data_IF_708043568700
#
_entry.id   IF_708043568700
#
_cell.length_a   1.000
_cell.length_b   1.000
_cell.length_c   1.000
_cell.angle_alpha   90.00
_cell.angle_beta   90.00
_cell.angle_gamma   90.00
#
_symmetry.space_group_name_H-M   'P 1'
#
loop_
_entity.id
_entity.type
_entity.pdbx_description
1 polymer ?
#
# COMPACT_ATOMS: atom_id res chain seq x y z
N UNK A 1 -1.21 14.91 -4.58
CA UNK A 1 -0.36 14.19 -5.83
C UNK A 1 1.04 14.27 -5.46
N UNK A 2 1.83 13.25 -5.49
CA UNK A 2 3.31 13.40 -4.64
C UNK A 2 4.00 13.98 -5.86
N UNK A 3 5.58 14.55 -6.19
CA UNK A 3 6.42 14.75 -6.80
C UNK A 3 6.57 13.71 -8.50
N UNK A 4 6.45 12.37 -7.84
CA UNK A 4 6.64 11.37 -8.53
C UNK A 4 5.24 10.63 -9.44
N UNK A 5 4.38 11.13 -9.11
CA UNK A 5 3.33 10.98 -9.74
C UNK A 5 2.84 11.99 -10.74
N UNK A 6 3.53 13.78 -10.03
CA UNK A 6 3.64 14.88 -11.27
C UNK A 6 4.18 14.12 -12.32
N UNK A 7 5.50 13.38 -12.28
CA UNK A 7 6.47 13.70 -13.64
C UNK A 7 5.71 12.18 -14.38
N UNK A 8 5.24 10.98 -13.56
CA UNK A 8 4.37 10.07 -14.68
C UNK A 8 3.47 10.64 -15.07
N UNK A 9 2.63 11.53 -14.55
CA UNK A 9 1.38 12.26 -15.20
C UNK A 9 2.03 13.14 -16.41
N UNK A 10 3.19 13.86 -16.23
CA UNK A 10 4.13 14.48 -17.34
C UNK A 10 4.06 13.85 -18.54
N UNK A 11 5.11 12.63 -18.35
CA UNK A 11 5.40 11.76 -19.68
C UNK A 11 4.44 10.99 -20.02
N UNK A 12 2.97 10.82 -19.49
CA UNK A 12 1.59 10.16 -20.60
C UNK A 12 1.38 11.42 -20.98
N UNK A 13 1.41 12.52 -20.60
CA UNK A 13 0.80 13.95 -21.02
C UNK A 13 1.43 14.14 -22.65
N UNK A 14 3.22 14.03 -22.19
CA UNK A 14 4.01 13.83 -23.80
C UNK A 14 3.82 13.04 -24.63
N UNK A 15 3.71 11.73 -23.77
CA UNK A 15 3.34 10.56 -24.75
C UNK A 15 2.06 10.37 -26.27
N UNK A 16 0.62 11.22 -25.28
CA UNK A 16 -0.54 11.69 -26.13
C UNK A 16 -0.30 12.82 -26.96
N UNK A 17 0.41 13.85 -26.42
CA UNK A 17 0.76 14.70 -27.39
C UNK A 17 1.41 14.41 -28.57
N UNK A 18 2.65 13.60 -28.79
CA UNK A 18 3.96 13.15 -29.42
C UNK A 18 3.11 12.26 -30.45
N UNK A 19 1.83 11.11 -29.80
CA UNK A 19 0.51 10.30 -30.65
C UNK A 19 0.00 11.16 -31.58
N UNK A 20 -0.56 12.02 -30.93
CA UNK A 20 -1.84 13.40 -31.69
C UNK A 20 -0.85 14.05 -33.00
N UNK A 21 0.43 14.60 -32.48
CA UNK A 21 1.58 14.66 -33.77
C UNK A 21 1.69 14.08 -35.03
N UNK A 22 2.10 12.97 -34.55
CA UNK A 22 2.06 11.35 -35.67
C UNK A 22 0.97 11.62 -36.42
N UNK A 23 -0.58 11.25 -35.50
CA UNK A 23 -1.28 11.16 -36.27
C UNK A 23 -1.80 12.62 -37.37
N UNK A 24 -1.30 13.44 -37.05
CA UNK A 24 -1.68 14.51 -37.75
C UNK A 24 -0.70 14.70 -38.97
N UNK A 25 -0.03 14.32 -39.30
CA UNK A 25 1.50 14.30 -39.69
C UNK A 25 1.45 13.12 -40.72
N UNK A 26 0.92 12.23 -40.27
CA UNK A 26 0.33 10.81 -41.31
C UNK A 26 -1.02 11.49 -42.55
N UNK A 27 -1.93 12.33 -41.66
CA UNK A 27 -3.23 12.87 -42.44
C UNK A 27 -2.51 13.79 -43.79
N UNK A 28 -1.53 14.51 -43.63
CA UNK A 28 -0.92 15.54 -44.24
C UNK A 28 0.30 14.87 -45.30
N UNK A 29 0.67 13.98 -44.88
CA UNK A 29 1.62 13.45 -45.94
C UNK A 29 1.43 12.19 -47.13
N UNK A 30 0.27 11.61 -46.92
CA UNK A 30 0.11 10.39 -47.20
C UNK A 30 0.48 9.03 -47.31
N UNK A 31 1.89 9.35 -46.07
CA UNK A 31 2.40 8.23 -45.82
C UNK A 31 1.28 6.73 -45.27
N UNK A 32 2.25 5.49 -45.18
CA UNK A 32 2.03 4.86 -44.09
C UNK A 32 1.81 4.84 -42.61
N UNK A 33 0.85 4.61 -42.28
CA UNK A 33 1.25 4.32 -40.58
C UNK A 33 2.38 3.97 -40.54
N UNK A 34 2.92 5.13 -39.20
CA UNK A 34 3.77 4.98 -38.68
C UNK A 34 3.73 3.87 -37.62
N UNK A 35 4.92 2.95 -37.32
CA UNK A 35 4.35 1.14 -36.55
C UNK A 35 4.34 1.56 -35.22
N UNK A 36 5.37 3.03 -34.73
CA UNK A 36 5.00 3.45 -33.26
C UNK A 36 3.83 3.98 -33.12
N UNK A 37 2.96 4.47 -33.64
CA UNK A 37 1.72 5.12 -33.58
C UNK A 37 1.21 4.04 -32.58
N UNK A 38 0.35 2.88 -33.20
CA UNK A 38 -0.80 1.90 -32.83
C UNK A 38 -0.13 1.44 -31.22
N UNK A 39 1.49 1.74 -31.19
CA UNK A 39 2.61 0.93 -30.42
C UNK A 39 2.17 2.09 -29.14
N UNK A 40 2.07 2.92 -29.42
CA UNK A 40 2.00 4.17 -28.46
C UNK A 40 0.81 4.53 -28.48
N UNK A 41 -0.44 4.24 -28.81
CA UNK A 41 -1.64 3.95 -28.21
C UNK A 41 -1.79 3.08 -27.22
N UNK A 42 -1.25 1.66 -28.00
CA UNK A 42 -2.14 0.37 -26.65
C UNK A 42 -0.96 0.87 -25.54
N UNK A 43 0.19 1.35 -25.37
CA UNK A 43 0.94 1.52 -24.37
C UNK A 43 0.11 2.97 -23.41
N UNK A 44 -0.37 4.07 -23.90
CA UNK A 44 -0.98 5.18 -23.21
C UNK A 44 -2.73 4.82 -22.68
N UNK A 45 -3.32 3.38 -22.97
CA UNK A 45 -4.08 2.94 -22.90
C UNK A 45 -4.08 1.98 -21.88
N UNK A 46 -2.88 1.09 -22.22
CA UNK A 46 -2.54 0.23 -20.73
C UNK A 46 -2.16 1.30 -19.15
N UNK A 47 -1.16 2.20 -19.75
CA UNK A 47 -0.80 2.83 -18.45
C UNK A 47 -2.32 3.39 -17.75
N UNK A 48 -3.00 4.12 -18.82
CA UNK A 48 -4.30 4.88 -18.12
C UNK A 48 -5.18 3.86 -17.17
N UNK A 49 -5.16 2.48 -17.78
CA UNK A 49 -6.10 0.98 -17.14
C UNK A 49 -5.12 1.14 -15.83
N UNK A 50 -3.72 0.89 -15.65
CA UNK A 50 -3.51 0.52 -14.80
C UNK A 50 -2.51 1.61 -13.62
N UNK A 51 -3.06 2.28 -13.56
CA UNK A 51 -3.19 3.72 -13.12
C UNK A 51 -4.44 3.67 -12.17
N UNK A 52 -5.68 4.07 -12.78
CA UNK A 52 -6.88 3.51 -12.43
C UNK A 52 -7.44 2.21 -11.57
N UNK A 53 -6.73 1.22 -11.77
CA UNK A 53 -6.48 -0.10 -11.14
C UNK A 53 -5.50 0.32 -9.57
N UNK A 54 -4.52 1.01 -9.53
CA UNK A 54 -3.69 1.33 -8.43
C UNK A 54 -4.76 2.15 -7.78
N UNK A 55 -5.11 3.42 -8.01
CA UNK A 55 -5.73 3.94 -7.24
C UNK A 55 -6.70 3.48 -6.32
N UNK A 56 -7.83 2.83 -7.45
CA UNK A 56 -8.64 2.18 -6.43
C UNK A 56 -8.01 1.06 -5.66
N UNK A 57 -6.92 -0.04 -5.73
CA UNK A 57 -6.26 -1.11 -4.70
C UNK A 57 -5.60 0.14 -3.70
N UNK A 58 -5.16 1.83 -4.33
CA UNK A 58 -4.86 2.47 -3.08
C UNK A 58 -5.92 2.41 -1.63
N UNK A 59 -7.09 2.76 -2.56
CA UNK A 59 -8.32 3.14 -1.83
C UNK A 59 -8.49 1.99 -0.80
N UNK A 60 -8.70 0.57 -0.92
CA UNK A 60 -8.76 -0.52 -0.64
C UNK A 60 -8.14 -0.72 0.56
N UNK A 61 -6.93 -0.82 0.11
CA UNK A 61 -5.66 -0.81 1.51
C UNK A 61 -5.81 -0.18 1.76
N UNK A 62 -6.10 1.39 1.84
CA UNK A 62 -5.45 2.31 3.11
C UNK A 62 -7.27 1.89 4.07
N UNK A 63 -8.12 2.17 3.39
CA UNK A 63 -9.91 1.22 3.99
C UNK A 63 -9.54 0.58 5.21
N UNK A 64 -9.03 -0.50 4.69
CA UNK A 64 -8.39 -1.84 5.31
C UNK A 64 -7.62 -1.61 6.52
N UNK A 65 -6.30 -0.82 6.23
CA UNK A 65 -5.04 -0.26 7.49
C UNK A 65 -6.33 0.07 8.31
N UNK A 66 -7.05 1.38 7.93
CA UNK A 66 -7.78 2.10 8.68
C UNK A 66 -8.58 1.63 9.65
N UNK A 67 -8.95 0.45 9.13
CA UNK A 67 -10.26 -0.35 10.49
C UNK A 67 -9.40 -1.24 11.27
N UNK A 68 -7.88 -2.03 10.60
CA UNK A 68 -7.35 -2.57 11.84
C UNK A 68 -6.94 -1.53 12.54
N UNK A 69 -5.98 -0.29 12.61
CA UNK A 69 -5.67 0.96 12.86
C UNK A 69 -7.30 1.52 14.24
N UNK A 70 -7.96 1.42 13.53
CA UNK A 70 -9.06 1.43 15.01
C UNK A 70 -9.58 0.40 15.95
N UNK A 71 -9.65 -1.12 15.62
CA UNK A 71 -9.55 -1.75 16.45
C UNK A 71 -8.22 -1.79 17.27
N UNK A 72 -6.90 -1.81 16.55
CA UNK A 72 -5.88 -1.30 17.55
C UNK A 72 -5.77 -0.62 18.86
N UNK A 73 -6.74 0.80 18.08
CA UNK A 73 -6.24 2.14 18.73
C UNK A 73 -7.44 2.73 19.39
N UNK A 74 -8.71 1.91 19.01
CA UNK A 74 -9.73 2.78 19.74
C UNK A 74 -9.90 2.84 21.32
N UNK A 75 -10.59 4.27 21.59
CA UNK A 75 -9.65 4.68 23.15
C UNK A 75 -10.75 4.23 24.17
N UNK A 76 -12.01 3.39 23.44
CA UNK A 76 -13.03 3.33 25.00
C UNK A 76 -12.76 1.37 24.63
N UNK A 77 -12.58 0.98 22.82
CA UNK A 77 -13.17 -0.47 22.92
C UNK A 77 -11.83 -1.09 22.36
N UNK A 78 -10.97 -0.32 22.42
CA UNK A 78 -9.52 -1.07 21.60
C UNK A 78 -8.73 -1.73 21.90
N UNK A 79 -7.88 -2.95 21.24
CA UNK A 79 -7.11 -4.05 21.82
C UNK A 79 -6.23 -3.37 22.86
N UNK A 80 -5.48 -2.38 23.15
CA UNK A 80 -5.15 -1.35 23.37
C UNK A 80 -5.06 -0.98 24.79
N UNK A 81 -6.22 -0.33 24.87
CA UNK A 81 -7.01 -0.05 26.24
C UNK A 81 -7.26 -1.09 26.74
N UNK A 82 -7.97 -2.06 26.17
CA UNK A 82 -8.15 -3.45 26.77
C UNK A 82 -6.98 -3.99 27.61
N UNK A 83 -5.77 -4.08 26.99
CA UNK A 83 -4.77 -4.65 27.58
C UNK A 83 -4.37 -3.80 28.88
N UNK A 84 -4.30 -2.18 28.57
CA UNK A 84 -4.54 -1.53 29.95
C UNK A 84 -4.76 -2.03 31.03
N UNK A 85 -6.21 -2.23 30.42
CA UNK A 85 -7.11 -2.35 32.06
C UNK A 85 -7.00 -4.17 32.16
N UNK A 86 -6.71 -4.98 31.58
CA UNK A 86 -6.23 -6.53 31.83
C UNK A 86 -4.65 -6.43 32.51
N UNK A 87 -4.19 -5.33 32.44
CA UNK A 87 -2.43 -5.77 33.08
C UNK A 87 -2.99 -5.16 34.42
N UNK A 88 -3.60 -3.80 34.63
CA UNK A 88 -3.94 -3.46 36.33
C UNK A 88 -5.01 -4.94 36.72
N UNK A 89 -5.93 -5.71 36.58
CA UNK A 89 -6.46 -6.62 36.78
C UNK A 89 -5.31 -7.90 37.22
N UNK A 90 -4.35 -8.31 36.20
CA UNK A 90 -3.67 -9.14 36.83
C UNK A 90 -2.43 -8.88 37.80
N UNK A 91 -2.40 -7.48 37.85
CA UNK A 91 -1.24 -7.25 39.20
C UNK A 91 -1.73 -7.21 40.25
N UNK A 92 -3.60 -6.83 40.53
CA UNK A 92 -4.09 -7.24 41.51
C UNK A 92 -4.38 -8.69 41.73
N UNK A 93 -4.53 -9.72 40.75
CA UNK A 93 -4.54 -11.14 40.96
C UNK A 93 -3.37 -11.99 41.55
N UNK A 94 -2.56 -11.59 40.70
CA UNK A 94 -1.05 -12.43 40.71
C UNK A 94 0.16 -11.63 41.15
N UNK A 95 0.29 -11.68 42.60
CA UNK A 95 1.12 -10.49 43.40
C UNK A 95 2.32 -11.40 43.47
N UNK A 96 2.36 -12.73 43.34
CA UNK A 96 3.95 -13.38 43.65
C UNK A 96 4.42 -13.47 41.59
N UNK A 97 5.41 -13.52 41.66
CA UNK A 97 6.63 -13.03 40.68
C UNK A 97 6.95 -14.93 40.03
N UNK A 98 5.59 -14.92 39.10
CA UNK A 98 5.80 -16.47 38.53
C UNK A 98 6.28 -15.83 37.18
N UNK A 99 6.98 -16.94 36.28
CA UNK A 99 6.85 -17.08 35.08
C UNK A 99 6.14 -16.89 33.91
N UNK A 100 5.14 -16.75 34.27
CA UNK A 100 3.90 -16.73 33.57
C UNK A 100 3.63 -14.95 33.40
N UNK A 101 3.48 -14.40 35.04
CA UNK A 101 3.21 -13.07 34.70
C UNK A 101 4.29 -12.56 34.39
N UNK A 102 5.71 -12.74 34.21
CA UNK A 102 6.69 -12.08 33.89
C UNK A 102 6.78 -12.09 32.00
N UNK A 103 6.46 -12.81 31.71
CA UNK A 103 5.71 -13.43 30.39
C UNK A 103 4.93 -12.28 29.80
N UNK A 104 3.91 -12.18 30.56
CA UNK A 104 2.86 -11.13 30.17
C UNK A 104 3.06 -9.32 30.41
N UNK A 105 4.04 -9.14 31.42
CA UNK A 105 4.56 -8.05 31.33
C UNK A 105 5.71 -7.73 30.33
N UNK A 106 5.99 -8.41 30.10
CA UNK A 106 6.83 -8.46 28.55
C UNK A 106 6.26 -8.37 27.56
N UNK A 107 5.25 -8.73 27.63
CA UNK A 107 4.01 -8.49 26.26
C UNK A 107 3.21 -7.32 26.25
N UNK A 108 2.86 -7.03 27.26
CA UNK A 108 2.68 -5.33 27.30
C UNK A 108 3.61 -4.43 27.19
N UNK A 109 4.49 -4.78 27.63
CA UNK A 109 5.53 -3.70 27.50
C UNK A 109 5.38 -3.89 25.60
N UNK A 110 5.82 -4.92 24.76
CA UNK A 110 5.78 -5.22 23.60
C UNK A 110 4.71 -4.25 23.28
N UNK A 111 3.40 -4.84 23.33
CA UNK A 111 2.16 -4.32 22.41
C UNK A 111 2.17 -3.11 22.84
N UNK A 112 2.69 -2.30 23.94
CA UNK A 112 2.25 -0.55 24.23
C UNK A 112 3.37 0.13 23.77
N UNK A 113 4.69 -0.55 23.89
CA UNK A 113 5.71 -0.07 22.99
C UNK A 113 6.66 -0.37 21.88
N UNK A 114 5.93 -1.17 21.31
CA UNK A 114 6.00 -1.12 19.85
C UNK A 114 5.56 0.13 19.05
N UNK A 115 6.83 0.44 18.22
CA UNK A 115 6.91 2.07 17.35
C UNK A 115 6.47 1.47 16.08
N UNK A 116 4.79 1.44 15.64
CA UNK A 116 4.27 1.08 14.70
C UNK A 116 4.81 2.23 13.26
N UNK A 117 5.49 2.56 12.17
CA UNK A 117 5.49 2.92 11.47
C UNK A 117 4.43 3.88 11.36
N UNK A 118 4.84 5.14 11.12
CA UNK A 118 3.44 6.25 10.54
C UNK A 118 3.40 5.90 9.34
N UNK A 119 1.95 5.78 8.89
CA UNK A 119 1.84 4.73 7.71
C UNK A 119 2.31 5.84 6.38
N UNK A 120 3.01 5.34 5.18
CA UNK A 120 3.40 6.10 4.33
C UNK A 120 2.53 7.02 3.37
N UNK A 121 1.75 7.99 4.50
CA UNK A 121 1.41 8.72 3.77
C UNK A 121 1.98 10.19 3.41
N UNK A 122 3.53 10.15 3.97
CA UNK A 122 3.90 11.70 3.87
C UNK A 122 4.62 12.15 2.14
N UNK A 123 3.70 12.73 1.61
CA UNK A 123 3.42 12.66 -0.09
C UNK A 123 4.59 13.33 -0.71
N UNK A 124 5.60 13.01 -0.18
CA UNK A 124 6.61 13.52 -0.44
C UNK A 124 7.56 12.93 -1.56
N UNK A 125 7.47 11.43 -1.34
CA UNK A 125 8.33 10.24 -1.81
C UNK A 125 7.65 9.45 -2.37
N UNK A 126 7.23 8.92 -3.63
CA UNK A 126 6.92 7.84 -3.91
C UNK A 126 6.84 6.30 -2.95
N UNK A 127 5.26 5.99 -2.94
CA UNK A 127 5.29 4.79 -2.07
C UNK A 127 5.86 3.77 -2.36
N UNK A 128 7.31 3.49 -1.48
CA UNK A 128 8.09 2.97 -2.36
C UNK A 128 7.99 1.31 -1.43
N UNK A 129 7.68 0.25 -2.45
CA UNK A 129 6.88 -1.21 -2.08
C UNK A 129 8.00 -1.43 -0.15
N UNK A 130 9.24 -1.25 -0.30
CA UNK A 130 10.11 -1.36 0.99
C UNK A 130 9.29 -0.59 2.22
N UNK A 131 8.11 1.06 2.36
CA UNK A 131 7.69 1.10 3.20
C UNK A 131 6.53 0.40 3.83
N UNK A 132 5.88 0.33 2.29
CA UNK A 132 4.49 -0.75 2.78
C UNK A 132 4.69 -2.19 3.44
N UNK A 133 5.85 -2.74 3.00
CA UNK A 133 6.36 -4.03 3.50
C UNK A 133 6.50 -4.09 4.85
N UNK A 134 7.42 -2.84 5.64
CA UNK A 134 7.55 -2.85 6.70
C UNK A 134 7.17 -2.29 7.49
N UNK A 135 5.99 -1.64 7.20
CA UNK A 135 4.48 -1.46 7.80
C UNK A 135 3.67 -2.29 8.25
N UNK A 136 3.67 -3.36 7.03
CA UNK A 136 2.90 -4.68 7.07
C UNK A 136 3.59 -5.79 8.01
N UNK A 137 5.24 -6.22 8.33
CA UNK A 137 5.74 -6.75 8.93
C UNK A 137 5.20 -6.30 10.34
N UNK A 138 5.42 -4.86 10.71
CA UNK A 138 5.62 -4.33 12.32
C UNK A 138 4.01 -4.61 12.49
N UNK A 139 2.85 -4.59 11.94
CA UNK A 139 1.63 -5.28 12.39
C UNK A 139 1.22 -6.47 12.34
N UNK A 140 1.73 -7.17 11.86
CA UNK A 140 2.17 -8.77 11.47
C UNK A 140 2.72 -9.36 13.16
N UNK A 141 3.96 -8.22 13.46
CA UNK A 141 3.91 -8.92 14.90
C UNK A 141 3.34 -8.24 15.99
N UNK A 142 2.73 -7.06 16.01
CA UNK A 142 1.71 -6.90 16.85
C UNK A 142 0.74 -7.70 16.97
N UNK A 143 -0.28 -8.56 15.95
CA UNK A 143 -0.66 -9.61 15.83
C UNK A 143 -0.60 -10.68 17.15
N UNK A 144 1.32 -11.09 16.53
CA UNK A 144 1.52 -12.40 16.67
C UNK A 144 1.76 -12.31 18.27
N UNK A 145 1.52 -10.66 18.50
CA UNK A 145 1.89 -10.43 20.35
C UNK A 145 0.55 -10.52 21.06
N UNK A 146 -0.68 -10.03 20.01
CA UNK A 146 -1.80 -10.13 20.80
C UNK A 146 -2.42 -11.38 20.71
N UNK A 147 -1.92 -12.63 19.65
CA UNK A 147 -2.39 -13.89 20.27
C UNK A 147 -1.46 -15.18 21.44
N UNK A 148 -0.10 -14.33 21.41
CA UNK A 148 0.01 -15.08 22.55
C UNK A 148 0.15 -14.25 23.91
N UNK A 149 -0.38 -12.93 24.06
CA UNK A 149 -1.20 -12.84 25.19
C UNK A 149 -2.64 -13.68 25.75
N UNK A 150 -3.41 -13.83 24.34
CA UNK A 150 -4.30 -14.73 24.41
C UNK A 150 -4.06 -16.08 24.93
N UNK A 151 -3.51 -16.49 24.69
CA UNK A 151 -2.79 -17.88 24.98
C UNK A 151 -2.01 -18.21 26.45
N UNK A 152 -1.61 -16.84 26.55
CA UNK A 152 -0.99 -17.08 28.15
C UNK A 152 -2.09 -16.99 28.98
N UNK A 153 -3.07 -15.73 28.82
CA UNK A 153 -3.85 -16.10 29.78
C UNK A 153 -4.86 -16.97 30.07
N UNK A 154 -4.82 -17.89 28.81
CA UNK A 154 -5.66 -19.16 28.79
C UNK A 154 -4.65 -19.99 29.74
N UNK A 155 -3.14 -20.13 29.66
CA UNK A 155 -2.74 -21.06 30.30
C UNK A 155 -2.48 -20.72 32.29
N UNK A 156 -2.25 -19.25 32.53
CA UNK A 156 -2.25 -18.67 33.35
C UNK A 156 -3.45 -19.04 34.46
N UNK A 157 -4.78 -19.67 33.90
CA UNK A 157 -6.44 -19.63 34.35
C UNK A 157 -6.83 -18.30 34.42
N UNK A 158 -6.38 -17.11 34.35
CA UNK A 158 -7.12 -15.94 33.73
C UNK A 158 -8.18 -15.89 33.81
N UNK A 159 -8.89 -15.30 35.07
CA UNK A 159 -10.33 -14.95 35.19
C UNK A 159 -11.17 -13.44 35.71
N UNK A 160 -11.02 -12.86 34.68
CA UNK A 160 -11.71 -11.42 34.81
C UNK A 160 -12.29 -11.52 36.16
N UNK A 161 -12.19 -10.09 36.94
CA UNK A 161 -12.78 -9.71 38.38
C UNK A 161 -13.75 -8.92 38.02
N UNK A 162 -13.71 -8.07 37.01
CA UNK A 162 -14.65 -6.75 36.24
C UNK A 162 -15.83 -7.18 35.55
N UNK A 163 -16.92 -6.56 35.51
CA UNK A 163 -17.75 -7.34 34.40
C UNK A 163 -17.49 -6.29 33.14
N UNK A 164 -16.78 -5.03 33.48
CA UNK A 164 -16.43 -4.22 32.48
C UNK A 164 -15.13 -4.78 31.50
N UNK A 165 -14.75 -5.89 31.74
CA UNK A 165 -14.04 -6.75 30.80
C UNK A 165 -14.54 -7.72 30.12
N UNK A 166 -14.38 -7.79 29.30
CA UNK A 166 -14.84 -9.31 28.44
C UNK A 166 -13.73 -9.93 27.59
N UNK A 167 -13.15 -11.18 28.16
CA UNK A 167 -12.42 -12.03 27.45
C UNK A 167 -12.44 -12.20 26.00
N UNK A 168 -14.27 -12.25 25.86
CA UNK A 168 -14.66 -13.19 24.78
C UNK A 168 -14.46 -11.88 23.69
N UNK A 169 -14.59 -10.41 23.99
CA UNK A 169 -14.44 -8.98 23.10
C UNK A 169 -12.89 -9.24 22.75
N UNK A 170 -12.70 -9.17 23.56
CA UNK A 170 -10.45 -9.05 23.64
C UNK A 170 -10.40 -10.27 22.60
N UNK A 171 -10.81 -11.54 22.53
CA UNK A 171 -10.70 -12.56 21.76
C UNK A 171 -11.52 -12.52 20.60
N UNK A 172 -12.22 -11.91 19.98
CA UNK A 172 -13.01 -11.45 19.25
C UNK A 172 -12.22 -10.44 17.92
N UNK A 173 -12.19 -9.31 18.90
CA UNK A 173 -11.02 -8.42 18.67
C UNK A 173 -9.95 -8.36 17.85
N UNK A 174 -9.09 -9.34 18.78
CA UNK A 174 -7.63 -9.97 17.95
C UNK A 174 -7.94 -10.90 16.77
N UNK A 175 -9.07 -11.57 16.44
CA UNK A 175 -9.49 -11.95 15.61
C UNK A 175 -10.00 -11.47 13.98
N UNK A 176 -10.37 -10.58 14.35
CA UNK A 176 -10.74 -9.41 13.61
C UNK A 176 -9.22 -8.37 12.87
N UNK A 177 -8.60 -8.38 14.15
CA UNK A 177 -7.08 -7.80 13.73
C UNK A 177 -6.15 -8.26 12.71
N UNK A 178 -6.64 -10.28 13.00
CA UNK A 178 -5.36 -10.97 12.71
C UNK A 178 -6.16 -11.73 11.26
N UNK A 179 -7.38 -11.47 10.84
CA UNK A 179 -8.18 -11.49 9.53
C UNK A 179 -7.70 -10.31 8.71
N UNK A 180 -7.95 -8.89 9.07
CA UNK A 180 -7.62 -7.78 8.50
C UNK A 180 -6.07 -7.41 8.34
N UNK A 181 -5.44 -8.28 9.31
CA UNK A 181 -3.79 -8.28 9.07
C UNK A 181 -3.38 -9.15 7.53
N UNK A 182 -3.92 -10.11 7.56
CA UNK A 182 -4.11 -10.84 6.38
C UNK A 182 -4.63 -10.36 4.78
N UNK A 183 -5.81 -9.49 5.30
CA UNK A 183 -6.15 -8.95 4.07
C UNK A 183 -5.83 -7.38 3.50
N UNK A 184 -5.37 -6.67 4.70
CA UNK A 184 -4.04 -5.70 4.11
C UNK A 184 -3.03 -6.08 3.65
N UNK A 185 -2.37 -7.19 3.88
CA UNK A 185 -1.07 -7.98 3.85
C UNK A 185 -0.86 -8.33 2.20
N UNK A 186 -2.04 -8.88 1.59
CA UNK A 186 -2.51 -9.55 0.15
C UNK A 186 -2.46 -7.70 -0.42
N UNK A 187 -3.45 -7.53 -0.12
CA UNK A 187 -3.67 -5.83 -0.98
C UNK A 187 -2.61 -4.85 -0.95
N UNK A 188 -1.39 -5.12 -0.19
CA UNK A 188 -0.12 -4.48 -0.09
C UNK A 188 0.84 -5.39 -1.20
N UNK A 189 0.75 -6.54 -1.27
CA UNK A 189 1.14 -7.51 -2.52
C UNK A 189 0.54 -7.10 -3.89
N UNK A 190 -1.06 -6.87 -3.74
CA UNK A 190 -1.70 -6.62 -5.13
C UNK A 190 -0.85 -5.02 -5.53
N UNK A 191 -1.03 -4.10 -4.35
CA UNK A 191 -0.44 -2.73 -4.81
C UNK A 191 1.27 -2.70 -5.50
N UNK A 192 1.98 -3.84 -5.03
CA UNK A 192 3.60 -3.91 -5.41
C UNK A 192 3.54 -4.14 -7.05
N UNK A 193 2.45 -5.46 -6.84
CA UNK A 193 2.61 -5.83 -8.55
C UNK A 193 2.01 -4.41 -9.44
N UNK A 194 1.16 -4.07 -9.27
CA UNK A 194 0.79 -2.97 -10.07
C UNK A 194 1.56 -2.04 -10.49
N UNK A 195 2.93 -1.83 -8.66
CA UNK A 195 3.66 -0.26 -8.90
C UNK A 195 4.65 -0.95 -10.18
N UNK A 196 5.16 -2.43 -10.04
CA UNK A 196 6.33 -3.01 -10.60
C UNK A 196 5.74 -2.93 -12.11
N UNK A 197 4.50 -3.21 -12.44
CA UNK A 197 3.95 -3.21 -13.96
C UNK A 197 3.63 -2.14 -14.73
N UNK A 198 3.17 -0.73 -13.78
CA UNK A 198 3.85 0.59 -14.00
C UNK A 198 4.85 1.24 -14.41
N UNK A 199 5.98 0.71 -13.39
CA UNK A 199 6.86 0.84 -14.03
C UNK A 199 7.82 0.23 -15.47
N UNK A 200 7.05 -0.84 -15.92
CA UNK A 200 7.66 -1.28 -16.79
C UNK A 200 7.34 -0.96 -17.90
N UNK A 201 5.58 -0.43 -17.79
CA UNK A 201 5.22 0.24 -19.19
C UNK A 201 5.73 1.94 -19.17
N UNK A 202 5.98 2.19 -18.07
CA UNK A 202 6.42 3.43 -18.06
C UNK A 202 7.98 3.70 -18.75
N UNK A 203 8.37 2.39 -18.60
CA UNK A 203 10.16 2.27 -19.74
C UNK A 203 9.41 2.05 -20.81
N UNK A 204 8.85 0.99 -21.01
CA UNK A 204 8.54 0.69 -22.20
C UNK A 204 8.28 2.12 -23.44
N UNK A 205 6.97 2.68 -22.61
CA UNK A 205 6.57 4.24 -23.17
C UNK A 205 7.83 5.12 -23.36
N UNK A 206 8.92 5.49 -22.59
CA UNK A 206 10.37 6.27 -22.91
C UNK A 206 10.39 5.49 -24.02
N UNK A 207 11.04 4.03 -24.42
CA UNK A 207 11.37 3.87 -25.48
C UNK A 207 10.76 4.08 -27.00
N UNK A 208 9.51 3.40 -26.81
CA UNK A 208 8.55 4.00 -27.83
C UNK A 208 8.53 5.54 -28.36
N UNK A 209 8.44 6.26 -27.57
CA UNK A 209 8.42 8.06 -27.42
C UNK A 209 10.07 8.22 -28.26
N UNK A 210 10.82 7.27 -27.77
CA UNK A 210 12.26 8.17 -28.46
C UNK A 210 12.42 7.82 -29.79
N UNK A 211 11.95 6.49 -30.09
CA UNK A 211 11.56 5.96 -31.76
C UNK A 211 10.54 7.13 -32.49
N UNK A 212 9.44 7.41 -31.43
CA UNK A 212 9.06 7.93 -32.63
C UNK A 212 8.76 9.58 -33.02
N UNK A 213 9.51 10.05 -31.81
CA UNK A 213 10.49 11.06 -32.07
C UNK A 213 11.13 11.31 -32.35
N UNK A 214 12.20 10.18 -33.02
CA UNK A 214 13.16 9.99 -34.19
C UNK A 214 12.08 10.18 -35.65
N UNK A 215 11.42 9.28 -36.05
CA UNK A 215 10.57 9.02 -36.94
C UNK A 215 9.61 10.75 -37.22
N UNK A 216 9.48 11.69 -36.16
CA UNK A 216 8.93 12.35 -36.45
C UNK A 216 9.83 13.32 -36.72
N UNK A 217 10.83 13.57 -36.59
CA UNK A 217 12.13 14.51 -37.43
C UNK A 217 12.17 14.28 -38.60
N UNK A 218 12.29 12.79 -39.14
CA UNK A 218 12.78 12.42 -40.04
C UNK A 218 11.38 13.06 -41.14
N UNK A 219 10.52 12.24 -40.83
CA UNK A 219 8.95 13.21 -41.61
C UNK A 219 9.40 14.68 -41.83
N UNK A 220 9.56 15.71 -40.93
CA UNK A 220 9.71 17.12 -41.27
C UNK A 220 10.95 17.54 -41.86
N UNK A 221 12.11 16.72 -41.69
CA UNK A 221 12.96 16.99 -42.87
C UNK A 221 12.76 16.65 -44.37
N UNK A 222 12.03 15.66 -44.55
CA UNK A 222 11.70 15.25 -45.85
C UNK A 222 10.55 15.97 -46.38
N UNK A 223 9.66 16.22 -45.34
CA UNK A 223 8.74 17.38 -46.57
C UNK A 223 9.36 18.53 -46.07
N UNK A 224 10.17 19.31 -45.45
CA UNK A 224 11.12 20.53 -46.05
C UNK A 224 11.54 20.63 -47.31
N UNK A 225 12.26 19.01 -47.65
CA UNK A 225 13.34 18.98 -49.05
C UNK A 225 12.19 18.91 -50.14
N UNK A 226 10.99 18.75 -50.09
CA UNK A 226 9.88 18.55 -51.40
C UNK A 226 9.44 19.95 -51.70
N UNK A 227 9.31 20.95 -50.68
CA UNK A 227 9.31 22.27 -50.97
C UNK A 227 9.88 23.24 -51.66
N UNK A 228 11.24 22.83 -51.61
CA UNK A 228 12.31 23.80 -52.09
C UNK A 228 13.18 23.06 -53.19
#
# INVERSE_FOLDING_TARGET
MTPYEGSLTKKLTQAIELRASLTKWIAVSGNDVPPEEPVLQALIQRIEAINTQFDEQWQLYWELSEKRRLITQDSRTGIKPQNERLWEEIGHQFKGGTVGNDLIKVLYLKIHHLQLPRFPANRRKPLLYKDLRLHEDSYALLGQYFCWLLDLLQIIGFTPLSQAYCLKELREQVRQFTRLTQEVTQEAETLRNLQLTQHQLYRQLNQVMSAARGRLLTYKREAKRVID
#
